data_IF_132668191095
#
_entry.id   IF_132668191095
#
_cell.length_a   1.000
_cell.length_b   1.000
_cell.length_c   1.000
_cell.angle_alpha   90.00
_cell.angle_beta   90.00
_cell.angle_gamma   90.00
#
_symmetry.space_group_name_H-M   'P 1'
#
loop_
_entity.id
_entity.type
_entity.pdbx_description
1 polymer ?
#
# COMPACT_ATOMS: atom_id res chain seq x y z
N UNK A 1 28.59 41.63 35.31
CA UNK A 1 29.28 40.35 35.19
C UNK A 1 28.57 39.73 34.61
N UNK A 2 28.67 39.60 33.41
CA UNK A 2 27.62 38.60 32.16
C UNK A 2 28.47 38.01 31.27
N UNK A 3 28.79 36.45 31.60
CA UNK A 3 30.08 35.47 30.50
C UNK A 3 29.08 34.98 29.60
N UNK A 4 28.88 36.03 28.71
CA UNK A 4 28.01 35.60 27.21
C UNK A 4 28.88 33.94 27.30
N UNK A 5 28.19 32.81 27.32
CA UNK A 5 28.71 31.68 27.00
C UNK A 5 28.79 31.14 25.00
N UNK A 6 30.14 30.85 25.02
CA UNK A 6 30.56 30.90 23.38
C UNK A 6 29.79 29.43 22.49
N UNK A 7 29.61 30.17 21.49
CA UNK A 7 29.06 28.55 20.53
C UNK A 7 29.51 27.32 20.16
N UNK A 8 30.43 27.56 20.81
CA UNK A 8 32.01 25.96 21.00
C UNK A 8 31.14 25.22 21.65
N UNK A 9 30.81 25.44 22.99
CA UNK A 9 30.42 24.64 23.92
C UNK A 9 29.00 23.82 23.55
N UNK A 10 28.45 24.06 22.81
CA UNK A 10 26.85 23.55 21.64
C UNK A 10 27.00 22.33 21.05
N UNK A 11 28.45 22.23 20.87
CA UNK A 11 28.23 20.98 19.54
C UNK A 11 28.78 19.79 19.75
N UNK A 12 28.87 19.38 21.36
CA UNK A 12 29.35 17.84 21.61
C UNK A 12 28.67 17.21 22.56
N UNK A 13 27.10 17.36 22.75
CA UNK A 13 26.87 16.64 23.57
C UNK A 13 25.19 16.36 23.70
N UNK A 14 24.49 17.11 22.36
CA UNK A 14 23.14 17.61 22.17
C UNK A 14 22.38 16.65 21.78
N UNK A 15 22.84 15.29 20.63
CA UNK A 15 22.48 14.50 19.42
C UNK A 15 22.72 12.69 19.56
N UNK A 16 22.39 12.50 21.46
CA UNK A 16 22.09 10.95 21.19
C UNK A 16 20.67 10.64 21.95
N UNK A 17 20.11 11.33 21.90
CA UNK A 17 18.07 11.23 22.09
C UNK A 17 17.56 11.40 21.21
N UNK A 18 16.70 9.95 20.31
CA UNK A 18 16.10 9.98 19.90
C UNK A 18 15.89 9.77 18.59
N UNK A 19 16.50 8.51 18.28
CA UNK A 19 16.01 7.66 16.98
C UNK A 19 14.72 7.48 17.86
N UNK A 20 13.78 7.88 17.24
CA UNK A 20 12.38 7.18 17.52
C UNK A 20 11.96 6.23 17.47
N UNK A 21 12.44 4.84 18.15
CA UNK A 21 12.16 3.22 17.94
C UNK A 21 10.55 3.55 17.50
N UNK A 22 9.80 3.44 16.33
CA UNK A 22 8.26 3.67 16.06
C UNK A 22 7.91 2.42 16.61
N UNK A 23 6.99 2.08 17.52
CA UNK A 23 6.27 1.15 18.21
C UNK A 23 5.17 0.33 17.27
N UNK A 24 5.85 0.93 16.05
CA UNK A 24 4.73 -0.42 14.67
C UNK A 24 5.63 0.06 13.23
N UNK A 25 6.08 -0.77 12.21
CA UNK A 25 6.84 -0.58 10.56
C UNK A 25 5.30 -0.54 10.06
N UNK A 26 5.16 0.16 8.77
CA UNK A 26 4.50 0.05 7.65
C UNK A 26 5.49 -0.58 6.39
N UNK A 27 4.74 -1.43 6.12
CA UNK A 27 4.50 -2.09 4.79
C UNK A 27 4.00 -1.84 3.90
N UNK A 28 4.43 -1.16 2.64
CA UNK A 28 3.41 -0.66 1.83
C UNK A 28 3.73 -2.07 0.60
N UNK A 29 2.48 -2.53 0.37
CA UNK A 29 2.64 -3.61 -1.05
C UNK A 29 2.22 -2.76 -2.15
N UNK A 30 3.21 -2.74 -3.41
CA UNK A 30 3.05 -2.66 -4.59
C UNK A 30 2.75 -3.35 -5.51
N UNK A 31 1.14 -3.59 -6.57
CA UNK A 31 1.13 -4.56 -7.36
C UNK A 31 2.46 -4.04 -8.54
N UNK A 32 2.66 -4.74 -8.89
CA UNK A 32 3.66 -5.09 -10.43
C UNK A 32 2.73 -4.77 -11.33
N UNK A 33 2.86 -4.20 -12.55
CA UNK A 33 2.73 -4.38 -13.99
C UNK A 33 2.31 -5.47 -14.45
N UNK A 34 1.46 -6.11 -14.60
CA UNK A 34 1.32 -7.46 -15.41
C UNK A 34 2.18 -7.88 -16.40
N UNK A 35 2.78 -8.77 -16.89
CA UNK A 35 3.80 -9.25 -17.73
C UNK A 35 3.55 -8.54 -19.00
N UNK A 36 3.79 -8.17 -19.66
CA UNK A 36 3.51 -7.62 -21.20
C UNK A 36 4.49 -8.25 -22.34
N UNK A 37 3.62 -9.35 -23.45
CA UNK A 37 4.61 -10.05 -24.31
C UNK A 37 4.51 -8.38 -25.13
N UNK A 38 5.53 -8.17 -25.24
CA UNK A 38 6.71 -7.43 -26.36
C UNK A 38 6.50 -5.83 -26.88
N UNK A 39 7.72 -5.08 -26.75
CA UNK A 39 8.02 -4.12 -27.36
C UNK A 39 7.52 -2.69 -27.15
N UNK A 40 6.57 -2.49 -25.84
CA UNK A 40 5.88 -0.97 -25.66
C UNK A 40 7.29 -0.11 -25.43
N UNK A 41 8.48 0.76 -26.27
CA UNK A 41 9.16 1.51 -25.82
C UNK A 41 8.26 2.76 -25.17
N UNK A 42 6.99 2.94 -24.83
CA UNK A 42 6.96 4.28 -24.92
C UNK A 42 6.98 4.44 -23.05
N UNK A 43 7.88 5.61 -22.69
CA UNK A 43 8.50 5.88 -21.21
C UNK A 43 6.84 5.80 -20.40
N UNK A 44 7.51 5.24 -19.37
CA UNK A 44 6.13 4.83 -18.30
C UNK A 44 6.76 5.99 -18.05
N UNK A 45 6.27 7.28 -17.97
CA UNK A 45 6.51 8.44 -16.75
C UNK A 45 6.03 8.14 -15.36
N UNK A 46 5.18 6.83 -15.11
CA UNK A 46 4.44 7.14 -13.73
C UNK A 46 5.30 6.19 -12.99
N UNK A 47 6.03 5.41 -13.76
CA UNK A 47 6.60 4.42 -12.38
C UNK A 47 8.16 5.31 -12.33
N UNK A 48 8.75 6.13 -12.79
CA UNK A 48 9.34 7.13 -12.77
C UNK A 48 9.37 7.96 -11.38
N UNK A 49 8.57 8.76 -11.22
CA UNK A 49 7.65 9.30 -9.97
C UNK A 49 7.43 8.55 -8.92
N UNK A 50 7.11 7.59 -9.11
CA UNK A 50 6.83 7.09 -8.30
C UNK A 50 8.22 6.31 -7.80
N UNK A 51 9.34 5.79 -8.37
CA UNK A 51 10.55 5.10 -7.51
C UNK A 51 11.11 6.41 -7.16
N UNK A 52 10.97 7.53 -7.60
CA UNK A 52 11.49 8.65 -7.02
C UNK A 52 11.11 8.74 -5.49
N UNK A 53 9.76 8.78 -5.05
CA UNK A 53 9.11 9.03 -4.12
C UNK A 53 9.07 7.99 -3.21
N UNK A 54 9.25 6.38 -3.50
CA UNK A 54 9.85 5.58 -3.02
C UNK A 54 11.68 5.53 -2.31
N UNK A 55 11.70 5.91 -3.05
CA UNK A 55 13.73 6.22 -2.80
C UNK A 55 13.59 7.25 -1.41
N UNK A 56 12.73 8.68 -1.65
CA UNK A 56 12.92 9.66 -0.62
C UNK A 56 12.43 9.10 0.52
N UNK A 57 10.94 8.38 0.83
CA UNK A 57 10.59 7.72 1.63
C UNK A 57 11.25 6.43 2.37
N UNK A 58 11.66 6.07 1.82
CA UNK A 58 12.51 5.03 2.29
C UNK A 58 13.85 5.38 3.01
N UNK A 59 14.73 6.87 2.33
CA UNK A 59 15.76 7.28 3.07
C UNK A 59 15.48 8.22 4.22
N UNK A 60 13.59 9.07 4.13
CA UNK A 60 13.68 9.86 5.32
C UNK A 60 13.00 9.19 6.78
N UNK A 61 11.99 8.11 6.30
CA UNK A 61 11.51 7.47 7.36
C UNK A 61 11.47 5.78 7.03
N UNK A 62 12.46 5.21 7.75
CA UNK A 62 12.86 3.99 8.13
C UNK A 62 12.12 3.13 8.82
N UNK A 63 10.73 3.28 9.17
CA UNK A 63 9.44 2.96 9.88
C UNK A 63 8.61 2.63 8.62
N UNK A 64 8.84 3.03 7.25
CA UNK A 64 8.04 2.89 6.24
C UNK A 64 8.74 2.48 5.34
N UNK A 65 8.26 0.85 5.00
CA UNK A 65 8.89 0.21 3.39
C UNK A 65 8.05 -0.02 2.50
N UNK A 66 8.62 0.09 0.87
CA UNK A 66 7.81 -0.58 0.03
C UNK A 66 8.18 -2.01 -0.32
N UNK A 67 7.14 -2.49 -0.76
CA UNK A 67 7.66 -3.91 -1.30
C UNK A 67 6.17 -4.58 -2.31
N UNK A 68 7.54 -4.36 -4.25
CA UNK A 68 6.62 -4.96 -5.06
C UNK A 68 6.42 -6.23 -5.06
N UNK A 69 5.23 -6.82 -4.79
CA UNK A 69 4.32 -7.86 -5.51
C UNK A 69 5.25 -8.75 -6.51
N UNK A 70 4.86 -10.01 -7.07
CA UNK A 70 5.64 -10.20 -7.94
C UNK A 70 4.79 -9.88 -9.36
N UNK A 71 5.27 -9.97 -10.40
CA UNK A 71 4.27 -9.66 -11.67
C UNK A 71 3.11 -10.87 -11.40
N UNK A 72 1.92 -10.52 -12.13
CA UNK A 72 0.97 -11.81 -12.71
C UNK A 72 1.04 -12.49 -14.42
N UNK A 73 0.89 -13.60 -14.27
CA UNK A 73 0.18 -13.82 -15.52
C UNK A 73 -0.49 -12.65 -16.84
N UNK A 74 0.22 -12.82 -17.91
CA UNK A 74 -0.35 -11.64 -19.11
C UNK A 74 -1.72 -11.70 -18.98
N UNK A 75 -2.70 -10.71 -18.53
CA UNK A 75 -4.53 -10.84 -18.43
C UNK A 75 -4.37 -10.87 -19.72
N UNK A 76 -5.26 -11.53 -20.83
CA UNK A 76 -5.54 -11.33 -22.19
C UNK A 76 -6.47 -10.00 -21.81
N UNK A 77 -6.07 -9.29 -23.34
CA UNK A 77 -6.61 -8.34 -23.93
C UNK A 77 -8.27 -8.21 -23.81
N UNK A 78 -8.67 -8.53 -23.06
CA UNK A 78 -10.26 -8.15 -22.69
C UNK A 78 -11.22 -7.23 -22.88
N UNK A 79 -12.04 -7.14 -23.05
CA UNK A 79 -13.04 -5.60 -22.90
C UNK A 79 -13.05 -5.35 -21.84
N UNK A 80 -12.71 -6.05 -20.91
CA UNK A 80 -12.71 -5.55 -19.48
C UNK A 80 -12.88 -3.77 -19.33
N UNK A 81 -13.63 -3.36 -18.80
CA UNK A 81 -13.62 -1.88 -18.55
C UNK A 81 -12.36 -1.44 -17.83
N UNK A 82 -11.66 -0.18 -17.66
CA UNK A 82 -10.91 0.06 -16.79
C UNK A 82 -11.15 0.09 -15.01
N UNK A 83 -12.59 -0.03 -15.00
CA UNK A 83 -12.92 -0.47 -13.32
C UNK A 83 -12.79 -1.66 -13.09
N UNK A 84 -12.95 -2.97 -14.06
CA UNK A 84 -12.73 -4.50 -13.68
C UNK A 84 -11.50 -4.60 -13.88
N UNK A 85 -10.73 -3.82 -14.62
CA UNK A 85 -9.42 -4.07 -14.34
C UNK A 85 -8.85 -3.84 -13.40
N UNK A 86 -9.30 -3.12 -12.49
CA UNK A 86 -9.17 -2.51 -11.01
C UNK A 86 -9.18 -3.37 -9.46
N UNK A 87 -10.18 -4.62 -10.11
CA UNK A 87 -10.52 -5.44 -9.00
C UNK A 87 -9.94 -7.02 -9.81
N UNK A 88 -9.67 -7.11 -10.87
CA UNK A 88 -9.44 -8.40 -11.66
C UNK A 88 -7.97 -8.35 -11.20
N UNK A 89 -7.04 -7.31 -11.35
CA UNK A 89 -5.27 -6.95 -11.35
C UNK A 89 -4.78 -7.97 -10.01
N UNK A 90 -6.00 -7.17 -8.65
CA UNK A 90 -5.36 -7.39 -7.10
C UNK A 90 -5.91 -8.62 -6.82
N UNK A 91 -7.11 -9.72 -7.03
CA UNK A 91 -7.29 -10.54 -7.01
C UNK A 91 -6.48 -11.58 -7.77
N UNK A 92 -5.76 -11.78 -9.09
CA UNK A 92 -5.08 -12.66 -9.91
C UNK A 92 -3.89 -12.74 -9.02
N UNK A 93 -3.06 -11.21 -8.04
CA UNK A 93 -2.13 -11.49 -7.80
C UNK A 93 -2.05 -12.04 -5.96
N UNK A 94 -3.66 -12.20 -5.74
CA UNK A 94 -4.25 -12.86 -4.32
C UNK A 94 -2.45 -14.33 -3.63
N UNK A 95 -2.34 -14.85 -4.53
CA UNK A 95 -1.64 -16.30 -4.58
C UNK A 95 -0.24 -15.81 -3.82
N UNK A 96 0.48 -14.36 -4.54
CA UNK A 96 1.28 -13.88 -4.15
C UNK A 96 1.51 -13.21 -3.18
N UNK A 97 0.25 -12.22 -2.82
CA UNK A 97 -0.15 -11.57 -1.74
C UNK A 97 -0.28 -12.43 -0.68
N UNK A 98 -0.44 -13.57 -0.52
CA UNK A 98 -0.94 -14.74 0.43
C UNK A 98 0.66 -15.15 1.32
N UNK A 99 1.33 -15.47 -0.10
CA UNK A 99 2.97 -15.92 0.14
C UNK A 99 3.35 -14.76 1.02
N UNK A 100 3.49 -13.30 -0.07
CA UNK A 100 4.05 -11.96 0.94
C UNK A 100 3.69 -12.34 2.64
N UNK A 101 2.26 -12.31 2.60
CA UNK A 101 1.83 -11.75 4.39
C UNK A 101 2.30 -12.88 5.34
N UNK A 102 2.84 -14.15 4.87
CA UNK A 102 3.62 -15.49 5.67
C UNK A 102 4.31 -14.74 5.76
N UNK A 103 5.74 -14.62 4.88
CA UNK A 103 6.74 -14.00 5.10
C UNK A 103 6.89 -13.27 5.67
N UNK A 104 6.38 -12.24 5.95
CA UNK A 104 6.21 -10.96 6.87
C UNK A 104 5.89 -11.39 7.82
N UNK A 105 4.89 -12.23 8.67
CA UNK A 105 4.27 -13.04 9.50
C UNK A 105 5.36 -13.78 10.48
N UNK A 106 6.74 -14.47 9.61
CA UNK A 106 7.19 -14.60 10.22
C UNK A 106 8.47 -13.85 10.80
N UNK A 107 8.49 -12.78 10.55
CA UNK A 107 9.46 -12.15 10.83
C UNK A 107 9.32 -10.98 11.95
N UNK A 108 7.79 -10.87 11.49
CA UNK A 108 6.91 -9.53 12.44
C UNK A 108 5.62 -9.62 12.43
N UNK A 109 5.32 -9.51 13.95
CA UNK A 109 4.29 -9.63 14.26
C UNK A 109 2.83 -8.52 13.57
N UNK A 110 2.13 -9.06 12.72
CA UNK A 110 0.77 -7.98 12.00
C UNK A 110 -0.15 -7.94 12.97
N UNK A 111 -0.22 -6.67 13.03
CA UNK A 111 -1.66 -5.74 14.07
C UNK A 111 -2.57 -5.51 13.20
N UNK A 112 -2.42 -5.36 11.66
CA UNK A 112 -3.82 -4.94 11.51
C UNK A 112 -3.10 -5.18 9.50
N UNK A 113 -4.28 -5.30 8.59
CA UNK A 113 -4.39 -5.54 7.12
C UNK A 113 -4.82 -4.43 6.31
N UNK A 114 -4.28 -2.95 5.27
CA UNK A 114 -5.06 -2.23 5.21
C UNK A 114 -5.41 -2.61 3.69
N UNK A 115 -6.48 -2.47 3.62
CA UNK A 115 -6.74 -3.01 1.84
C UNK A 115 -7.51 -1.99 1.08
N UNK A 116 -7.33 -1.12 0.38
CA UNK A 116 -8.38 -0.23 -0.67
C UNK A 116 -9.61 -0.76 -1.38
N UNK A 117 -10.37 -0.20 -1.39
CA UNK A 117 -12.08 -1.04 -1.81
C UNK A 117 -11.51 -1.56 -3.30
N UNK A 118 -10.99 -1.61 -4.05
CA UNK A 118 -10.30 -2.14 -5.44
C UNK A 118 -9.76 -3.82 -5.04
N UNK A 119 -9.08 -3.57 -3.65
CA UNK A 119 -8.61 -4.66 -2.97
C UNK A 119 -9.49 -5.54 -2.03
N UNK A 120 -10.54 -5.78 -1.99
CA UNK A 120 -12.18 -6.72 -1.51
C UNK A 120 -11.57 -8.05 -1.78
N UNK A 121 -11.07 -8.54 -2.89
CA UNK A 121 -10.84 -9.64 -2.87
C UNK A 121 -9.45 -10.64 -1.92
N UNK A 122 -8.65 -9.19 -1.79
CA UNK A 122 -7.51 -9.68 -0.27
C UNK A 122 -8.23 -9.94 1.11
N UNK A 123 -9.77 -9.48 1.25
CA UNK A 123 -10.33 -10.05 2.40
C UNK A 123 -10.06 -11.45 2.56
N UNK A 124 -10.22 -12.16 1.96
CA UNK A 124 -10.43 -13.64 2.04
C UNK A 124 -8.94 -14.10 2.70
N UNK A 125 -7.75 -13.22 1.67
CA UNK A 125 -6.37 -13.66 1.95
C UNK A 125 -6.12 -13.78 3.62
N UNK A 126 -6.47 -12.31 3.86
CA UNK A 126 -6.16 -11.95 5.11
C UNK A 126 -6.85 -12.53 6.80
N UNK A 127 -7.96 -12.62 6.39
CA UNK A 127 -8.86 -13.83 6.85
C UNK A 127 -8.81 -14.87 7.56
N UNK A 128 -7.98 -15.77 6.23
CA UNK A 128 -7.19 -17.03 6.17
C UNK A 128 -6.06 -16.83 6.60
N UNK A 129 -5.38 -15.83 7.26
CA UNK A 129 -4.38 -15.66 8.19
C UNK A 129 -4.76 -15.53 9.30
N UNK A 130 -5.83 -14.88 9.72
CA UNK A 130 -6.45 -14.64 11.32
C UNK A 130 -5.58 -12.89 11.17
N UNK A 131 -5.39 -12.21 10.48
CA UNK A 131 -4.75 -10.96 9.93
C UNK A 131 -6.19 -10.29 10.59
N UNK A 132 -6.01 -9.05 11.04
CA UNK A 132 -7.31 -7.88 11.13
C UNK A 132 -7.19 -7.30 10.32
N UNK A 133 -7.94 -7.12 9.54
CA UNK A 133 -8.25 -6.53 8.15
C UNK A 133 -9.64 -4.91 8.11
N UNK A 134 -8.76 -3.95 7.38
CA UNK A 134 -9.69 -2.73 7.59
C UNK A 134 -9.61 -1.81 6.32
N UNK A 135 -10.96 -1.01 5.79
CA UNK A 135 -10.64 -0.92 4.67
C UNK A 135 -10.42 0.86 4.76
N UNK A 136 -9.69 1.32 3.30
CA UNK A 136 -9.13 2.11 3.41
C UNK A 136 -10.59 2.97 2.00
N UNK A 137 -11.35 3.59 2.13
CA UNK A 137 -12.04 4.28 1.30
C UNK A 137 -11.46 5.38 0.62
N UNK A 138 -10.43 5.13 -0.55
CA UNK A 138 -9.93 6.34 -1.12
C UNK A 138 -10.50 7.71 -1.01
N UNK A 139 -11.88 7.85 -1.42
CA UNK A 139 -13.19 8.70 -1.90
C UNK A 139 -13.33 9.61 -0.72
N UNK A 140 -13.98 10.61 -0.99
CA UNK A 140 -14.77 11.02 0.38
C UNK A 140 -16.23 10.46 1.25
N UNK A 141 -16.84 10.50 2.14
CA UNK A 141 -17.54 9.98 2.90
C UNK A 141 -18.98 10.32 2.12
N UNK A 142 -19.10 10.99 0.97
CA UNK A 142 -20.28 10.85 0.56
C UNK A 142 -20.56 9.71 -0.62
N UNK A 143 -19.03 9.43 -0.93
CA UNK A 143 -19.28 8.28 -1.71
C UNK A 143 -19.29 7.27 -1.43
N UNK A 144 -18.61 7.00 -0.09
CA UNK A 144 -18.67 5.62 0.48
C UNK A 144 -20.48 5.17 1.21
N UNK A 145 -21.12 7.18 1.36
CA UNK A 145 -22.26 6.75 1.80
C UNK A 145 -23.38 6.28 0.74
N UNK A 146 -22.75 6.75 -0.60
CA UNK A 146 -23.78 5.94 -2.01
C UNK A 146 -23.53 4.53 -1.70
N UNK A 147 -22.49 4.09 -2.02
CA UNK A 147 -21.96 2.86 -2.43
C UNK A 147 -22.56 1.84 -1.31
N UNK A 148 -22.10 2.30 0.16
CA UNK A 148 -23.25 1.24 1.17
C UNK A 148 -24.51 1.31 0.87
N UNK A 149 -25.23 2.47 0.32
CA UNK A 149 -26.56 2.23 -0.32
C UNK A 149 -26.76 1.97 -1.84
N UNK A 150 -25.86 1.14 -2.17
CA UNK A 150 -26.28 0.70 -3.67
C UNK A 150 -26.93 -0.01 -3.40
N UNK A 151 -26.43 -1.46 -2.74
CA UNK A 151 -27.62 -2.87 -2.55
C UNK A 151 -28.80 -2.00 -2.36
N UNK A 152 -29.23 -1.22 -1.88
CA UNK A 152 -30.73 -0.67 -1.08
C UNK A 152 -31.41 -0.10 -2.66
N UNK A 153 -30.61 0.94 -3.55
CA UNK A 153 -31.10 1.07 -4.82
C UNK A 153 -31.39 0.16 -5.28
N UNK A 154 -30.50 -1.04 -5.84
CA UNK A 154 -30.49 -2.35 -6.91
C UNK A 154 -32.14 -2.77 -6.18
N UNK A 155 -32.36 -3.09 -5.19
CA UNK A 155 -33.31 -3.64 -4.70
C UNK A 155 -34.80 -2.86 -4.42
N UNK A 156 -34.58 -1.55 -5.18
CA UNK A 156 -35.97 -0.64 -5.17
C UNK A 156 -35.65 -0.46 -6.74
N UNK A 157 -35.30 -0.83 -8.18
CA UNK A 157 -35.31 -0.42 -9.40
C UNK A 157 -35.47 -1.83 -9.92
N UNK A 158 -35.76 -3.41 -9.15
CA UNK A 158 -36.06 -4.03 -9.55
C UNK A 158 -37.85 -4.59 -9.11
N UNK A 159 -38.41 -3.42 -8.96
CA UNK A 159 -39.82 -3.11 -8.85
C UNK A 159 -40.31 -3.10 -9.49
#
# INVERSE_FOLDING_TARGET
MGYLMRPSDLHGRAWQAHTQHPSFSITILILSEPNKNTDSTAPNYGASSTNQYITTVNSTTPSITFQRLPPIPEIPRSTASPVELSFLIPRLNNPNLHQTLKTISQTSKLKAFIIDFFCDAAFEVASNLDIPTYYFFTSGANGLALFLYMPTLHKNVDK
#
